data_IF_437334146886
#
_entry.id   IF_437334146886
#
_cell.length_a   1.000
_cell.length_b   1.000
_cell.length_c   1.000
_cell.angle_alpha   90.00
_cell.angle_beta   90.00
_cell.angle_gamma   90.00
#
_symmetry.space_group_name_H-M   'P 1'
#
loop_
_entity.id
_entity.type
_entity.pdbx_description
1 polymer ?
#
# COMPACT_ATOMS: atom_id res chain seq x y z
N UNK A 1 24.91 82.05 30.92
CA UNK A 1 26.36 82.50 30.34
C UNK A 1 26.85 81.36 30.41
N UNK A 2 27.12 80.57 28.90
CA UNK A 2 28.39 79.28 28.82
C UNK A 2 27.73 77.94 29.57
N UNK A 3 28.15 76.73 29.82
CA UNK A 3 28.38 75.92 28.58
C UNK A 3 28.81 74.49 29.32
N UNK A 4 28.36 73.29 28.69
CA UNK A 4 28.46 72.03 28.28
C UNK A 4 28.17 71.15 29.55
N UNK A 5 27.52 69.90 29.85
CA UNK A 5 28.07 68.89 29.58
C UNK A 5 28.98 67.99 30.87
N UNK A 6 28.45 67.26 31.84
CA UNK A 6 28.63 65.62 31.78
C UNK A 6 27.86 64.94 32.68
N UNK A 7 26.36 64.21 32.00
CA UNK A 7 26.26 63.31 33.00
C UNK A 7 26.37 62.14 32.89
N UNK A 8 27.23 61.42 33.94
CA UNK A 8 27.63 60.01 34.26
C UNK A 8 26.27 58.82 34.43
N UNK A 9 26.52 58.29 33.29
CA UNK A 9 25.81 57.03 33.23
C UNK A 9 26.60 55.43 33.37
N UNK A 10 26.55 54.95 34.64
CA UNK A 10 27.17 53.48 34.99
C UNK A 10 26.56 52.82 33.24
N UNK A 11 27.37 52.02 33.15
CA UNK A 11 27.56 50.93 32.06
C UNK A 11 27.57 49.71 32.86
N UNK A 12 26.38 49.33 33.39
CA UNK A 12 25.74 47.77 33.50
C UNK A 12 25.68 46.89 31.90
N UNK A 13 26.47 46.20 31.57
CA UNK A 13 26.57 45.01 30.62
C UNK A 13 25.10 44.06 30.77
N UNK A 14 24.08 44.25 30.12
CA UNK A 14 22.95 43.03 29.73
C UNK A 14 23.38 42.14 28.74
N UNK A 15 24.13 41.05 28.54
CA UNK A 15 24.15 40.67 27.55
C UNK A 15 22.56 39.70 27.41
N UNK A 16 22.37 39.81 26.55
CA UNK A 16 21.08 39.24 26.04
C UNK A 16 21.37 37.83 25.05
N UNK A 17 21.29 37.17 25.73
CA UNK A 17 21.21 35.63 24.95
C UNK A 17 20.47 35.06 24.28
N UNK A 18 19.94 35.55 23.67
CA UNK A 18 18.85 34.55 22.64
C UNK A 18 19.23 33.53 22.12
N UNK A 19 18.42 32.74 23.35
CA UNK A 19 18.41 31.08 23.13
C UNK A 19 17.48 31.05 22.00
N UNK A 20 18.34 30.94 20.42
CA UNK A 20 17.56 30.00 19.52
C UNK A 20 17.72 28.48 19.68
N UNK A 21 16.54 28.35 20.27
CA UNK A 21 16.26 26.72 19.96
C UNK A 21 16.03 26.32 18.66
N UNK A 22 17.14 26.14 17.87
CA UNK A 22 17.39 25.28 16.76
C UNK A 22 16.71 23.93 17.11
N UNK A 23 15.28 23.62 16.92
CA UNK A 23 15.02 22.12 16.62
C UNK A 23 15.61 21.37 15.60
N UNK A 24 16.49 20.83 15.83
CA UNK A 24 17.68 19.89 15.38
C UNK A 24 16.56 18.85 14.51
N UNK A 25 15.99 19.25 13.01
CA UNK A 25 15.28 18.49 12.18
C UNK A 25 16.44 17.37 12.14
N UNK A 26 15.59 16.20 12.48
CA UNK A 26 16.09 14.87 12.17
C UNK A 26 16.14 14.39 11.11
N UNK A 27 17.26 15.03 9.63
CA UNK A 27 16.85 14.04 8.75
C UNK A 27 17.24 12.88 8.91
N UNK A 28 16.83 11.97 8.65
CA UNK A 28 17.57 10.48 8.79
C UNK A 28 18.52 10.16 7.44
N UNK A 29 19.37 10.11 7.68
CA UNK A 29 20.07 8.93 7.03
C UNK A 29 19.85 7.27 6.94
N UNK A 30 19.61 7.05 5.84
CA UNK A 30 19.53 5.60 5.15
C UNK A 30 20.17 4.54 6.37
N UNK A 31 21.01 5.07 6.68
CA UNK A 31 21.84 3.49 7.92
C UNK A 31 21.55 3.25 8.86
N UNK A 32 20.51 3.68 9.72
CA UNK A 32 20.04 2.43 11.19
C UNK A 32 18.82 1.79 10.66
N UNK A 33 18.30 1.63 9.30
CA UNK A 33 16.75 0.73 9.51
C UNK A 33 17.63 -0.43 8.87
N UNK A 34 17.10 -1.73 9.54
CA UNK A 34 17.36 -3.16 8.49
C UNK A 34 17.35 -3.32 7.27
N UNK A 35 18.43 -3.57 6.16
CA UNK A 35 18.78 -3.86 5.68
C UNK A 35 18.77 -5.33 4.79
N UNK A 36 18.05 -6.30 5.66
CA UNK A 36 17.70 -7.45 4.99
C UNK A 36 16.47 -8.21 5.63
N UNK A 37 16.22 -9.48 5.24
CA UNK A 37 15.06 -10.17 5.64
C UNK A 37 15.36 -10.49 6.87
N UNK A 38 16.90 -10.95 7.70
CA UNK A 38 16.42 -11.63 9.08
C UNK A 38 16.77 -10.00 9.93
N UNK A 39 17.38 -9.15 9.42
CA UNK A 39 16.97 -7.83 10.54
C UNK A 39 15.44 -7.44 10.82
N UNK A 40 15.01 -7.41 9.70
CA UNK A 40 13.56 -7.21 9.79
C UNK A 40 12.71 -8.39 10.34
N UNK A 41 13.07 -9.90 10.70
CA UNK A 41 12.14 -10.47 11.18
C UNK A 41 12.79 -10.32 12.92
N UNK A 42 14.00 -10.29 13.19
CA UNK A 42 14.65 -9.87 14.39
C UNK A 42 14.05 -8.49 14.75
N UNK A 43 13.60 -7.31 14.17
CA UNK A 43 13.03 -6.91 14.58
C UNK A 43 11.41 -7.04 14.80
N UNK A 44 10.74 -7.42 13.86
CA UNK A 44 9.24 -7.60 14.13
C UNK A 44 9.17 -8.50 15.01
N UNK A 45 10.16 -9.96 15.39
CA UNK A 45 9.94 -10.65 16.37
C UNK A 45 9.27 -10.18 18.14
N UNK A 46 10.44 -9.02 17.99
CA UNK A 46 10.30 -8.12 19.07
C UNK A 46 8.98 -7.65 19.54
N UNK A 47 8.08 -7.50 18.68
CA UNK A 47 6.84 -6.49 18.68
C UNK A 47 5.52 -7.59 18.13
N UNK A 48 5.83 -8.77 17.70
CA UNK A 48 4.81 -10.03 17.32
C UNK A 48 5.89 -11.34 17.78
N UNK A 49 6.04 -11.31 19.09
CA UNK A 49 6.48 -12.92 19.38
C UNK A 49 5.37 -14.07 18.58
N UNK A 50 4.28 -13.86 18.43
CA UNK A 50 3.68 -15.18 17.34
C UNK A 50 3.86 -14.53 15.60
N UNK A 51 4.44 -13.90 15.14
CA UNK A 51 4.98 -13.98 13.71
C UNK A 51 5.48 -15.05 13.48
N UNK A 52 5.12 -15.27 12.12
CA UNK A 52 4.68 -16.19 11.31
C UNK A 52 5.66 -16.42 10.09
N UNK A 53 7.01 -16.95 9.78
CA UNK A 53 7.52 -17.18 8.48
C UNK A 53 7.03 -18.26 8.11
N UNK A 54 7.05 -17.72 6.49
CA UNK A 54 6.63 -19.08 6.12
C UNK A 54 7.60 -19.54 4.63
N UNK A 55 8.12 -20.36 4.16
CA UNK A 55 9.31 -20.64 3.39
C UNK A 55 9.24 -22.03 2.72
N UNK A 56 9.83 -21.69 1.27
CA UNK A 56 10.07 -23.26 0.45
C UNK A 56 11.33 -23.92 1.18
N UNK A 57 11.05 -25.51 0.20
CA UNK A 57 11.87 -26.48 1.00
C UNK A 57 13.40 -25.79 0.56
N UNK A 58 13.67 -25.17 0.05
CA UNK A 58 15.11 -24.72 -0.24
C UNK A 58 15.74 -23.51 0.72
N UNK A 59 14.55 -23.14 1.53
CA UNK A 59 14.87 -21.66 1.90
C UNK A 59 15.36 -20.19 1.49
N UNK A 60 14.97 -20.25 0.06
CA UNK A 60 15.39 -19.13 -0.61
C UNK A 60 14.37 -18.32 -0.40
N UNK A 61 12.95 -18.31 -1.06
CA UNK A 61 12.08 -17.68 -0.94
C UNK A 61 11.22 -18.22 0.19
N UNK A 62 11.19 -16.83 1.50
CA UNK A 62 10.11 -16.59 2.44
C UNK A 62 9.42 -15.48 2.76
N UNK A 63 8.25 -15.77 3.69
CA UNK A 63 7.50 -14.33 3.86
C UNK A 63 7.24 -14.17 5.46
N UNK A 64 7.27 -12.89 5.89
CA UNK A 64 6.84 -12.61 7.16
C UNK A 64 5.72 -12.17 7.11
N UNK A 65 4.51 -13.00 8.17
CA UNK A 65 2.95 -12.67 8.18
C UNK A 65 2.63 -12.54 9.72
N UNK A 66 2.49 -11.34 9.85
CA UNK A 66 1.96 -11.03 11.42
C UNK A 66 0.16 -10.96 12.02
N UNK A 67 -0.21 -11.68 13.05
CA UNK A 67 -1.64 -11.74 12.91
C UNK A 67 -1.65 -10.78 13.93
N UNK A 68 -0.87 -10.68 14.65
CA UNK A 68 -0.92 -9.22 15.32
C UNK A 68 -1.12 -7.68 15.18
N UNK A 69 -0.52 -7.56 13.79
CA UNK A 69 -0.59 -6.52 12.65
C UNK A 69 -1.65 -6.90 11.42
N UNK A 70 -3.17 -7.42 11.74
CA UNK A 70 -4.55 -7.04 11.04
C UNK A 70 -3.92 -8.38 9.53
N UNK A 71 -3.35 -9.45 10.30
CA UNK A 71 -2.75 -10.73 9.34
C UNK A 71 -2.35 -9.70 8.27
N UNK A 72 -1.59 -8.90 8.15
CA UNK A 72 -0.28 -8.28 7.08
C UNK A 72 0.85 -9.10 6.71
N UNK A 73 1.18 -9.28 5.64
CA UNK A 73 2.71 -9.81 4.84
C UNK A 73 3.11 -8.46 5.20
N UNK A 74 4.65 -8.62 6.35
CA UNK A 74 5.15 -7.51 6.39
C UNK A 74 6.36 -7.22 5.21
N UNK A 75 6.98 -8.41 4.94
CA UNK A 75 7.98 -8.47 3.79
C UNK A 75 8.17 -10.18 2.90
N UNK A 76 8.58 -9.86 2.08
CA UNK A 76 9.25 -11.09 1.26
C UNK A 76 10.56 -11.05 1.09
N UNK A 77 11.13 -11.92 0.45
CA UNK A 77 12.44 -12.46 -0.08
C UNK A 77 12.55 -13.16 -0.90
N UNK A 78 13.39 -13.48 -1.89
CA UNK A 78 13.75 -14.46 -3.14
C UNK A 78 14.99 -14.98 -3.10
N UNK A 79 15.65 -14.59 -1.71
CA UNK A 79 17.40 -15.14 -1.38
C UNK A 79 17.73 -15.35 0.45
N UNK A 80 16.74 -15.96 1.07
CA UNK A 80 17.16 -16.60 1.98
C UNK A 80 17.09 -15.61 2.87
N UNK A 81 17.39 -15.86 4.41
CA UNK A 81 17.76 -14.85 5.45
C UNK A 81 18.84 -13.19 5.00
N UNK A 82 20.10 -13.46 4.51
CA UNK A 82 20.53 -12.30 4.13
C UNK A 82 19.82 -11.64 2.56
N UNK A 83 18.70 -12.32 2.02
CA UNK A 83 17.83 -11.72 0.90
C UNK A 83 17.55 -9.65 1.13
N UNK A 84 17.65 -9.32 0.13
CA UNK A 84 16.62 -7.85 0.21
C UNK A 84 15.12 -8.19 1.04
N UNK A 85 14.74 -7.30 1.78
CA UNK A 85 13.53 -7.51 1.86
C UNK A 85 12.72 -6.27 0.87
N UNK A 86 11.43 -6.73 0.33
CA UNK A 86 10.40 -6.41 -0.87
C UNK A 86 9.64 -5.39 -0.44
N UNK A 87 9.00 -5.68 1.16
CA UNK A 87 8.38 -4.54 1.80
C UNK A 87 8.57 -3.71 2.53
N UNK A 88 7.75 -2.41 2.44
CA UNK A 88 8.21 -1.63 3.45
C UNK A 88 7.76 -1.27 4.70
N UNK A 89 8.56 -1.56 5.85
CA UNK A 89 8.07 -0.87 7.19
C UNK A 89 8.81 -0.21 7.75
N UNK A 90 7.59 0.26 8.30
CA UNK A 90 7.64 1.65 9.25
C UNK A 90 8.39 1.44 10.44
N UNK A 91 9.49 1.37 10.54
CA UNK A 91 10.26 0.84 12.02
C UNK A 91 9.62 1.94 13.28
N UNK A 92 9.25 3.36 12.76
CA UNK A 92 9.47 3.91 13.91
C UNK A 92 8.10 4.07 14.19
N UNK A 93 6.84 3.41 13.99
CA UNK A 93 5.78 3.56 14.00
C UNK A 93 5.12 2.04 15.34
N UNK A 94 6.31 1.23 15.23
CA UNK A 94 6.44 0.07 16.40
C UNK A 94 6.11 0.71 17.52
N UNK A 95 6.98 1.86 17.73
CA UNK A 95 7.77 2.88 18.84
C UNK A 95 6.73 4.00 19.19
N UNK A 96 5.95 4.04 20.54
CA UNK A 96 5.28 4.97 20.91
C UNK A 96 3.80 4.47 21.08
N UNK A 97 2.57 5.34 20.95
CA UNK A 97 1.16 4.90 21.65
C UNK A 97 0.60 4.91 20.36
N UNK A 98 -0.75 4.69 20.50
CA UNK A 98 -1.15 4.13 19.29
C UNK A 98 -1.44 6.06 18.52
N UNK A 99 -1.39 6.11 17.13
CA UNK A 99 -1.70 7.02 16.74
C UNK A 99 -3.60 7.34 16.39
N UNK A 100 -4.24 8.47 16.90
CA UNK A 100 -5.30 8.37 16.57
C UNK A 100 -5.99 8.37 15.39
N UNK A 101 -5.16 8.50 13.95
CA UNK A 101 -5.70 8.15 12.46
C UNK A 101 -5.20 7.06 12.01
N UNK A 102 -4.26 6.77 12.13
CA UNK A 102 -3.81 5.33 11.60
C UNK A 102 -2.41 4.96 12.23
N UNK A 103 -2.35 3.81 12.35
CA UNK A 103 -0.66 3.42 12.70
C UNK A 103 0.04 2.63 11.65
N UNK A 104 0.56 3.34 11.25
CA UNK A 104 1.13 2.92 9.38
C UNK A 104 2.10 2.29 9.26
N UNK A 105 2.28 0.84 10.59
CA UNK A 105 3.16 -0.08 10.59
C UNK A 105 3.77 -0.62 8.95
N UNK A 106 3.34 -0.20 7.69
CA UNK A 106 3.71 -0.74 6.55
C UNK A 106 3.04 -2.19 6.42
N UNK A 107 3.94 -2.48 5.65
CA UNK A 107 3.69 -4.10 5.03
C UNK A 107 3.52 -4.34 3.73
N UNK A 108 4.17 -5.49 2.79
CA UNK A 108 3.97 -5.15 1.46
C UNK A 108 3.15 -6.19 1.22
N UNK A 109 2.03 -6.66 2.11
CA UNK A 109 0.38 -6.45 1.56
C UNK A 109 -0.45 -6.14 2.87
N UNK A 110 -1.29 -5.31 2.57
CA UNK A 110 -2.18 -5.07 3.86
C UNK A 110 -3.40 -5.58 3.34
N UNK A 111 -4.86 -5.74 4.27
CA UNK A 111 -6.02 -5.65 4.16
C UNK A 111 -6.58 -4.14 4.73
N UNK A 112 -7.23 -3.83 3.95
CA UNK A 112 -8.45 -2.21 4.30
C UNK A 112 -9.69 -2.28 3.54
N UNK A 113 -10.65 -1.49 3.92
CA UNK A 113 -11.85 -1.63 3.36
C UNK A 113 -12.55 -0.51 2.91
N UNK A 114 -13.20 -0.36 2.28
CA UNK A 114 -13.74 0.69 1.57
C UNK A 114 -15.52 0.77 2.22
N UNK A 115 -15.88 1.88 1.90
CA UNK A 115 -15.40 3.06 1.34
C UNK A 115 -14.63 4.25 2.15
N UNK A 116 -13.42 4.50 1.82
CA UNK A 116 -12.86 5.54 3.07
C UNK A 116 -13.49 6.81 2.92
N UNK A 117 -13.89 7.28 1.42
CA UNK A 117 -14.87 8.51 1.62
C UNK A 117 -16.04 8.34 1.23
N UNK A 118 -17.04 8.84 0.52
CA UNK A 118 -18.27 8.97 0.09
C UNK A 118 -19.63 8.55 1.15
N UNK A 119 -20.74 8.72 0.80
CA UNK A 119 -21.44 9.04 1.69
C UNK A 119 -22.17 7.99 2.99
N UNK A 120 -21.06 6.82 2.63
CA UNK A 120 -20.95 5.54 3.24
C UNK A 120 -19.69 4.95 3.65
N UNK A 121 -18.92 6.60 3.89
CA UNK A 121 -17.59 6.39 4.21
C UNK A 121 -17.61 4.91 5.81
N UNK A 122 -16.61 4.34 6.10
CA UNK A 122 -16.11 3.60 7.28
C UNK A 122 -15.38 4.72 8.31
N UNK A 123 -14.89 5.48 7.84
CA UNK A 123 -13.82 6.13 8.27
C UNK A 123 -13.78 7.71 9.19
N UNK A 124 -15.17 8.44 8.61
CA UNK A 124 -16.09 9.66 9.47
C UNK A 124 -16.78 9.03 10.37
N UNK A 125 -16.90 9.71 11.58
CA UNK A 125 -18.25 9.67 12.17
C UNK A 125 -19.41 10.57 11.64
N UNK A 126 -20.96 10.23 11.98
CA UNK A 126 -22.28 10.50 10.62
C UNK A 126 -21.97 11.89 11.47
N UNK A 127 -22.14 12.83 10.13
CA UNK A 127 -22.21 14.16 10.31
C UNK A 127 -21.16 14.95 10.80
N UNK A 128 -19.87 14.31 10.18
CA UNK A 128 -18.88 15.12 10.18
C UNK A 128 -17.97 15.25 9.10
N UNK A 129 -17.24 16.85 8.68
CA UNK A 129 -16.55 16.57 7.43
C UNK A 129 -15.47 16.01 7.28
N UNK A 130 -15.23 15.52 6.40
CA UNK A 130 -14.14 14.82 5.57
C UNK A 130 -13.27 15.64 5.48
N UNK A 131 -12.47 15.76 6.38
CA UNK A 131 -10.83 16.01 6.55
C UNK A 131 -9.93 15.25 7.63
N UNK A 132 -8.65 15.77 7.14
CA UNK A 132 -8.11 14.68 8.04
C UNK A 132 -8.06 14.64 9.37
N UNK A 133 -8.81 15.93 10.56
CA UNK A 133 -9.04 16.03 11.73
C UNK A 133 -10.22 14.88 11.80
N UNK A 134 -10.90 14.40 11.24
CA UNK A 134 -12.07 13.48 11.49
C UNK A 134 -11.60 12.18 10.91
N UNK A 135 -10.54 12.00 10.15
CA UNK A 135 -10.19 10.87 9.90
C UNK A 135 -9.99 9.79 10.42
N UNK A 136 -10.78 8.46 10.79
CA UNK A 136 -10.11 7.60 11.51
C UNK A 136 -9.91 6.05 10.88
N UNK A 137 -8.37 5.42 10.73
CA UNK A 137 -8.74 3.94 10.81
C UNK A 137 -9.90 2.94 11.10
N UNK A 138 -10.53 2.55 10.69
CA UNK A 138 -11.48 1.60 11.93
C UNK A 138 -10.14 0.32 12.22
N UNK A 139 -10.29 0.16 13.60
CA UNK A 139 -8.89 -0.24 14.64
C UNK A 139 -8.85 -2.02 13.75
N UNK A 140 -9.62 -2.66 13.42
CA UNK A 140 -10.20 -3.85 13.17
C UNK A 140 -8.86 -4.34 12.11
N UNK A 141 -8.40 -3.42 10.98
CA UNK A 141 -8.02 -2.99 9.98
C UNK A 141 -6.54 -2.30 10.22
N UNK A 142 -6.11 -1.82 11.56
CA UNK A 142 -4.83 -0.88 12.01
C UNK A 142 -3.99 -1.29 12.86
N UNK A 143 -4.93 -1.37 14.02
CA UNK A 143 -3.90 -1.84 15.08
C UNK A 143 -4.30 -3.60 16.09
N UNK A 144 -5.80 -3.77 15.71
CA UNK A 144 -6.10 -4.96 16.67
C UNK A 144 -5.50 -5.58 15.78
N UNK A 145 -5.30 -7.11 16.38
CA UNK A 145 -4.71 -8.73 16.47
C UNK A 145 -5.96 -9.48 15.78
N UNK A 146 -5.89 -10.27 14.93
CA UNK A 146 -6.22 -11.49 14.42
C UNK A 146 -5.97 -12.73 15.08
N UNK A 147 -6.90 -13.46 14.85
CA UNK A 147 -6.63 -15.12 15.48
C UNK A 147 -6.53 -15.42 14.38
N UNK A 148 -5.14 -16.54 14.27
CA UNK A 148 -4.74 -17.40 13.66
C UNK A 148 -5.28 -18.40 13.70
N UNK A 149 -6.13 -18.95 12.68
CA UNK A 149 -7.25 -20.37 12.98
C UNK A 149 -6.39 -21.41 11.94
N UNK A 150 -5.28 -21.44 11.37
CA UNK A 150 -4.65 -22.23 10.64
C UNK A 150 -2.99 -21.97 10.51
N UNK A 151 -2.78 -22.47 10.68
CA UNK A 151 -0.33 -22.25 10.25
C UNK A 151 -0.13 -23.69 9.88
N UNK A 152 0.47 -23.79 8.62
CA UNK A 152 1.39 -24.92 8.34
C UNK A 152 2.71 -24.08 7.56
N UNK A 153 3.71 -25.01 6.95
CA UNK A 153 5.06 -24.24 6.81
C UNK A 153 5.37 -23.03 5.09
N UNK A 154 3.69 -23.00 4.85
CA UNK A 154 3.36 -22.56 3.52
C UNK A 154 2.38 -21.64 3.65
N UNK A 155 1.45 -21.53 4.61
CA UNK A 155 0.18 -21.17 4.53
C UNK A 155 -0.46 -20.76 5.90
N UNK A 156 -0.83 -19.93 5.76
CA UNK A 156 -1.52 -19.10 7.19
C UNK A 156 -3.17 -18.23 7.06
N UNK A 157 -3.63 -19.08 8.13
CA UNK A 157 -5.17 -18.43 7.68
C UNK A 157 -5.41 -17.74 9.50
N UNK A 158 -6.20 -16.73 9.10
CA UNK A 158 -6.29 -15.63 10.46
C UNK A 158 -7.73 -15.39 10.23
N UNK A 159 -8.93 -14.70 11.29
CA UNK A 159 -10.08 -14.37 11.19
C UNK A 159 -10.03 -13.07 12.54
N UNK A 160 -10.90 -12.18 11.65
CA UNK A 160 -11.36 -11.27 12.93
C UNK A 160 -12.94 -10.92 12.91
N UNK A 161 -13.83 -10.91 13.25
CA UNK A 161 -15.15 -10.05 13.70
C UNK A 161 -14.85 -9.17 14.71
N UNK A 162 -15.90 -8.16 13.82
CA UNK A 162 -15.87 -6.73 14.47
C UNK A 162 -17.20 -6.46 14.16
N UNK A 163 -17.57 -5.10 14.32
CA UNK A 163 -18.64 -4.13 13.85
C UNK A 163 -18.23 -2.78 13.28
N UNK A 164 -18.51 -2.28 12.01
CA UNK A 164 -18.07 -1.07 11.72
C UNK A 164 -19.42 -0.11 11.41
N UNK A 165 -19.18 1.12 11.89
CA UNK A 165 -20.48 1.90 11.93
C UNK A 165 -19.97 2.78 10.79
N UNK A 166 -21.02 2.70 9.52
CA UNK A 166 -20.79 3.60 8.05
C UNK A 166 -20.85 5.19 8.63
N UNK A 167 -20.99 6.38 7.90
CA UNK A 167 -21.11 7.60 7.88
C UNK A 167 -22.96 7.84 8.12
N UNK A 168 -23.74 7.06 6.99
CA UNK A 168 -25.17 6.87 7.52
C UNK A 168 -25.33 6.50 8.43
N UNK A 169 -24.26 6.20 9.64
CA UNK A 169 -25.32 5.29 10.87
C UNK A 169 -25.51 3.57 10.95
N UNK A 170 -24.94 3.34 9.79
CA UNK A 170 -25.82 1.94 9.34
C UNK A 170 -24.30 1.01 10.56
N UNK A 171 -24.65 0.27 11.43
CA UNK A 171 -23.54 -0.57 12.02
C UNK A 171 -23.33 -2.19 10.88
N UNK A 172 -22.44 -2.65 10.20
CA UNK A 172 -22.30 -3.32 9.86
C UNK A 172 -21.43 -4.81 11.31
N UNK A 173 -22.20 -5.88 11.07
CA UNK A 173 -21.70 -6.84 11.86
C UNK A 173 -21.05 -8.20 10.76
N UNK A 174 -19.44 -7.71 11.10
CA UNK A 174 -19.15 -8.68 10.09
C UNK A 174 -17.93 -9.39 10.42
N UNK A 175 -17.55 -10.89 9.48
CA UNK A 175 -15.95 -11.44 9.59
C UNK A 175 -15.44 -11.25 8.81
N UNK A 176 -13.98 -11.01 8.82
CA UNK A 176 -12.88 -10.74 8.15
C UNK A 176 -12.21 -12.09 7.99
N UNK A 177 -11.92 -12.41 7.16
CA UNK A 177 -10.58 -14.35 6.99
C UNK A 177 -9.80 -13.79 5.64
N UNK A 178 -8.68 -13.87 6.31
CA UNK A 178 -7.42 -13.76 5.10
C UNK A 178 -6.60 -14.98 5.37
N UNK A 179 -6.10 -15.83 4.36
CA UNK A 179 -5.29 -16.93 4.18
C UNK A 179 -4.35 -16.34 3.52
N UNK A 180 -2.95 -16.52 3.78
CA UNK A 180 -2.11 -15.88 2.67
C UNK A 180 -0.99 -17.85 2.62
N UNK A 181 -0.39 -17.71 1.25
CA UNK A 181 -0.02 -18.79 0.98
C UNK A 181 0.94 -18.28 0.21
N UNK A 182 2.23 -19.05 1.11
CA UNK A 182 3.86 -18.90 -0.43
C UNK A 182 3.21 -19.90 -1.45
N UNK A 183 3.75 -19.66 -2.46
CA UNK A 183 3.66 -20.19 -3.61
C UNK A 183 5.06 -20.99 -3.94
N UNK A 184 5.00 -22.15 -4.64
CA UNK A 184 6.39 -22.56 -5.17
C UNK A 184 6.43 -22.39 -6.51
N UNK A 185 7.81 -22.73 -6.97
CA UNK A 185 8.29 -22.06 -8.33
C UNK A 185 7.46 -22.89 -9.63
N UNK A 186 6.78 -23.66 -9.08
CA UNK A 186 5.53 -24.46 -10.11
C UNK A 186 4.39 -24.02 -10.04
N UNK A 187 4.12 -23.32 -8.93
CA UNK A 187 3.33 -22.65 -8.75
C UNK A 187 2.66 -21.47 -9.16
N UNK A 188 4.10 -20.27 -9.20
CA UNK A 188 4.03 -19.16 -10.40
C UNK A 188 4.10 -18.97 -11.56
N UNK A 189 5.00 -20.28 -11.99
CA UNK A 189 5.22 -20.49 -13.63
C UNK A 189 3.34 -20.70 -13.92
N UNK A 190 2.86 -21.69 -13.88
CA UNK A 190 1.61 -21.85 -13.71
C UNK A 190 0.52 -20.37 -13.84
N UNK A 191 0.14 -20.24 -12.33
CA UNK A 191 -0.06 -18.93 -12.55
C UNK A 191 0.08 -17.72 -13.59
N UNK A 192 1.07 -17.49 -13.49
CA UNK A 192 1.70 -16.30 -14.63
C UNK A 192 1.73 -17.18 -16.24
N UNK A 193 1.38 -18.13 -16.25
CA UNK A 193 1.81 -18.64 -17.60
C UNK A 193 2.84 -18.57 -18.57
N UNK A 194 4.18 -17.96 -17.54
CA UNK A 194 5.74 -17.92 -17.97
C UNK A 194 5.81 -19.20 -18.79
N UNK A 195 6.51 -18.49 -19.69
CA UNK A 195 7.32 -19.94 -20.67
C UNK A 195 8.96 -19.59 -20.87
N UNK A 196 9.26 -18.53 -20.43
CA UNK A 196 10.58 -17.43 -20.57
C UNK A 196 11.54 -18.32 -19.49
N UNK A 197 12.44 -18.58 -19.91
CA UNK A 197 13.93 -19.08 -19.06
C UNK A 197 14.27 -18.68 -17.42
N UNK A 198 14.07 -19.37 -16.34
CA UNK A 198 13.80 -18.53 -15.50
C UNK A 198 14.84 -19.09 -14.41
N UNK A 199 15.86 -19.95 -14.99
CA UNK A 199 17.05 -20.97 -14.40
C UNK A 199 18.13 -19.49 -13.54
N UNK A 200 18.34 -18.48 -14.61
CA UNK A 200 18.87 -17.14 -13.77
C UNK A 200 18.23 -16.12 -12.59
N UNK A 201 16.96 -16.24 -12.73
CA UNK A 201 16.13 -15.69 -11.88
C UNK A 201 15.71 -16.44 -10.87
N UNK A 202 15.94 -15.49 -9.56
CA UNK A 202 15.57 -15.15 -7.76
C UNK A 202 14.02 -14.85 -7.89
N UNK A 203 13.21 -15.92 -7.16
CA UNK A 203 11.60 -14.81 -7.64
C UNK A 203 11.09 -15.55 -6.10
N UNK A 204 10.11 -15.04 -5.97
CA UNK A 204 9.39 -15.44 -5.04
C UNK A 204 7.78 -14.97 -5.03
N UNK A 205 6.80 -15.45 -5.11
CA UNK A 205 4.98 -15.37 -4.92
C UNK A 205 4.56 -15.76 -3.85
N UNK A 206 3.64 -15.07 -3.53
CA UNK A 206 2.57 -15.67 -2.55
C UNK A 206 1.26 -15.22 -2.79
N UNK A 207 0.14 -15.78 -2.56
CA UNK A 207 -1.81 -15.68 -2.54
C UNK A 207 -2.21 -14.98 -1.50
N UNK A 208 -2.59 -13.69 -0.96
CA UNK A 208 -3.64 -13.81 -0.22
C UNK A 208 -5.02 -14.02 -0.79
N UNK A 209 -6.04 -14.67 0.08
CA UNK A 209 -7.38 -14.39 -0.25
C UNK A 209 -8.19 -14.31 1.23
N UNK A 210 -9.24 -12.90 0.30
CA UNK A 210 -9.43 -12.31 1.36
C UNK A 210 -10.93 -11.98 1.58
N UNK A 211 -11.46 -12.41 2.72
CA UNK A 211 -13.08 -12.21 2.55
C UNK A 211 -13.77 -11.84 3.93
N UNK A 212 -15.29 -10.98 3.49
CA UNK A 212 -15.85 -10.70 4.49
C UNK A 212 -17.00 -11.46 4.30
N UNK A 213 -17.44 -11.78 5.36
CA UNK A 213 -19.13 -12.24 5.73
C UNK A 213 -19.89 -11.06 6.36
N UNK A 214 -20.99 -11.26 6.17
CA UNK A 214 -22.12 -10.45 6.95
C UNK A 214 -22.50 -11.40 8.15
N UNK A 215 -22.52 -11.01 9.37
CA UNK A 215 -23.00 -11.99 10.28
C UNK A 215 -23.50 -11.36 11.60
N UNK A 216 -24.26 -10.24 10.46
CA UNK A 216 -25.31 -9.45 11.11
C UNK A 216 -26.72 -9.84 10.87
N UNK A 217 -28.03 -9.06 11.08
CA UNK A 217 -29.16 -9.89 10.94
C UNK A 217 -30.21 -8.91 9.93
N UNK A 218 -29.46 -8.05 8.84
CA UNK A 218 -29.69 -7.42 7.91
C UNK A 218 -29.04 -7.29 6.12
N UNK A 219 -29.43 -7.61 5.24
CA UNK A 219 -28.91 -7.37 4.04
C UNK A 219 -28.48 -6.21 3.81
N UNK A 220 -26.82 -6.07 3.10
CA UNK A 220 -26.50 -5.10 3.10
C UNK A 220 -26.27 -5.09 1.54
N UNK A 221 -27.52 -3.35 1.59
CA UNK A 221 -27.99 -2.98 0.34
C UNK A 221 -27.31 -1.72 -0.15
N UNK A 222 -27.79 -1.14 -1.19
CA UNK A 222 -27.34 0.16 -2.03
C UNK A 222 -27.92 1.18 -1.13
N UNK A 223 -28.83 0.96 -0.31
CA UNK A 223 -29.65 2.25 0.79
C UNK A 223 -28.50 2.05 1.90
N UNK A 224 -28.42 1.17 2.58
CA UNK A 224 -27.55 1.05 3.59
C UNK A 224 -26.24 1.03 3.30
N UNK A 225 -25.68 0.96 2.19
CA UNK A 225 -24.15 0.81 2.12
C UNK A 225 -23.78 -0.84 2.48
N UNK A 226 -22.52 -0.71 1.61
CA UNK A 226 -21.75 -2.00 2.02
C UNK A 226 -20.30 -1.91 1.87
N UNK A 227 -19.68 -2.62 2.70
CA UNK A 227 -18.16 -2.31 2.59
C UNK A 227 -17.59 -2.99 1.38
N UNK A 228 -16.26 -2.61 0.78
CA UNK A 228 -15.83 -3.04 -0.18
C UNK A 228 -14.32 -4.08 0.57
N UNK A 229 -13.61 -5.11 0.08
CA UNK A 229 -12.11 -5.79 0.15
C UNK A 229 -11.16 -4.34 -0.64
N UNK A 230 -10.11 -3.86 -0.12
CA UNK A 230 -9.45 -3.20 -0.68
C UNK A 230 -7.77 -3.84 -0.16
N UNK A 231 -7.37 -4.34 -0.77
CA UNK A 231 -5.56 -4.92 -0.68
C UNK A 231 -4.78 -3.68 -1.41
N UNK A 232 -3.57 -3.34 -0.54
CA UNK A 232 -2.67 -2.27 -0.14
C UNK A 232 -1.65 -2.76 0.03
N UNK A 233 -0.68 -2.90 -1.47
CA UNK A 233 0.77 -3.55 -1.11
C UNK A 233 1.95 -2.73 -1.01
N UNK A 234 2.51 -2.32 0.06
CA UNK A 234 3.06 -0.88 0.34
C UNK A 234 4.91 -1.61 -0.03
N UNK A 235 5.98 -1.22 -1.25
CA UNK A 235 6.64 -1.77 -1.70
C UNK A 235 7.74 -0.42 -1.17
N UNK A 236 8.82 -1.38 -1.41
CA UNK A 236 10.31 0.15 -1.20
C UNK A 236 10.67 0.58 -2.65
N UNK A 237 10.59 1.72 -2.59
CA UNK A 237 10.97 2.85 -3.90
C UNK A 237 12.58 2.68 -3.71
N UNK A 238 12.94 3.25 -5.40
CA UNK A 238 14.56 3.35 -5.93
C UNK A 238 13.74 4.49 -6.96
N UNK A 239 15.08 5.28 -6.97
CA UNK A 239 15.35 6.31 -7.70
C UNK A 239 14.61 6.35 -9.33
N UNK A 240 14.80 5.14 -9.81
CA UNK A 240 14.30 4.55 -10.51
C UNK A 240 13.29 3.80 -10.70
N UNK A 241 12.40 3.55 -9.65
CA UNK A 241 10.92 2.70 -9.86
C UNK A 241 9.84 3.19 -10.61
N UNK A 242 9.04 2.65 -11.65
CA UNK A 242 8.29 2.79 -12.20
C UNK A 242 7.21 2.18 -12.12
N UNK A 243 5.76 2.48 -12.11
CA UNK A 243 4.67 1.40 -12.09
C UNK A 243 4.32 1.75 -13.36
N UNK A 244 3.65 0.50 -13.52
CA UNK A 244 2.66 0.21 -14.77
C UNK A 244 2.05 -0.53 -14.73
N UNK A 245 0.77 0.18 -14.98
CA UNK A 245 -0.93 -0.18 -14.88
C UNK A 245 -1.22 -0.97 -16.62
N UNK A 246 -1.19 -2.05 -16.61
CA UNK A 246 -1.62 -1.89 -18.07
C UNK A 246 -3.67 -1.69 -17.97
N UNK A 247 -3.99 -1.16 -19.52
CA UNK A 247 -5.46 -0.77 -19.20
C UNK A 247 -6.19 -1.61 -20.35
N UNK A 248 -7.21 -1.57 -20.29
CA UNK A 248 -7.90 -2.05 -21.93
C UNK A 248 -7.56 -0.80 -22.60
N UNK A 249 -7.59 -1.13 -24.27
CA UNK A 249 -7.25 0.17 -25.29
C UNK A 249 -8.37 0.52 -25.26
N UNK A 250 -7.78 1.96 -24.96
CA UNK A 250 -9.22 3.47 -25.45
C UNK A 250 -8.39 4.85 -25.20
N UNK A 251 -8.57 5.78 -26.76
CA UNK A 251 -7.91 6.91 -26.71
C UNK A 251 -8.70 7.56 -25.92
N UNK A 252 -9.32 7.72 -24.95
CA UNK A 252 -10.34 8.84 -23.84
C UNK A 252 -9.09 8.09 -22.39
N UNK A 253 -9.13 9.66 -21.66
CA UNK A 253 -8.99 9.45 -20.29
C UNK A 253 -10.19 8.50 -19.16
N UNK A 254 -11.13 8.81 -20.02
CA UNK A 254 -12.52 8.00 -19.40
C UNK A 254 -12.25 6.59 -18.61
N UNK A 255 -12.17 6.48 -17.20
CA UNK A 255 -11.99 5.47 -16.22
C UNK A 255 -10.76 5.97 -15.88
N UNK A 256 -10.28 6.64 -15.47
CA UNK A 256 -8.66 7.03 -14.80
C UNK A 256 -9.09 8.32 -13.67
N UNK A 257 -8.66 7.68 -12.94
CA UNK A 257 -8.78 9.27 -11.76
C UNK A 257 -7.18 9.74 -11.69
N UNK A 258 -6.92 11.16 -11.50
CA UNK A 258 -5.09 11.74 -11.57
C UNK A 258 -5.39 12.63 -10.79
N UNK A 259 -6.19 12.66 -9.66
CA UNK A 259 -6.15 13.83 -9.34
C UNK A 259 -6.38 13.93 -7.79
N UNK A 260 -6.36 12.56 -7.25
CA UNK A 260 -6.58 12.18 -5.48
C UNK A 260 -5.87 13.30 -4.83
N UNK A 261 -4.79 13.96 -4.69
CA UNK A 261 -3.87 14.84 -3.78
C UNK A 261 -3.71 16.24 -4.82
N UNK A 262 -4.63 16.40 -5.80
CA UNK A 262 -4.22 17.41 -6.88
C UNK A 262 -3.48 16.62 -8.04
N UNK A 263 -3.14 17.51 -8.73
CA UNK A 263 -2.68 17.45 -10.44
C UNK A 263 -1.50 16.36 -10.10
N UNK A 264 -1.49 15.56 -10.58
CA UNK A 264 0.14 14.93 -11.49
C UNK A 264 1.14 15.46 -12.21
N UNK A 265 2.35 15.94 -11.93
CA UNK A 265 3.37 16.56 -12.78
C UNK A 265 3.68 15.72 -13.87
N UNK A 266 3.56 16.15 -15.45
CA UNK A 266 3.60 15.53 -16.39
C UNK A 266 4.98 14.61 -16.65
N UNK A 267 5.97 15.34 -16.01
CA UNK A 267 7.40 14.55 -16.01
C UNK A 267 7.06 13.09 -15.15
N UNK A 268 6.11 12.84 -14.36
CA UNK A 268 5.67 11.86 -13.50
C UNK A 268 4.67 10.84 -13.51
N UNK A 269 3.72 11.70 -14.83
CA UNK A 269 2.65 10.18 -15.06
C UNK A 269 2.68 10.60 -16.60
N UNK A 270 2.39 9.20 -17.03
CA UNK A 270 2.35 9.13 -18.58
C UNK A 270 0.99 8.13 -18.67
N UNK A 271 0.48 8.23 -19.79
CA UNK A 271 -1.09 7.40 -19.92
C UNK A 271 -0.90 7.35 -21.81
N UNK A 272 -0.86 6.15 -22.35
CA UNK A 272 -0.87 5.69 -23.46
C UNK A 272 -2.20 5.00 -23.70
N UNK A 273 -2.71 4.00 -24.77
CA UNK A 273 -3.29 3.49 -25.08
C UNK A 273 -3.82 2.17 -24.13
N UNK A 274 -2.46 1.91 -24.30
CA UNK A 274 -2.62 0.44 -23.34
C UNK A 274 -2.16 0.47 -21.90
N UNK A 275 -1.42 1.19 -21.19
CA UNK A 275 -0.60 1.56 -20.39
C UNK A 275 -0.88 2.85 -19.38
N UNK A 276 -0.68 2.74 -18.38
CA UNK A 276 -0.64 4.54 -17.09
C UNK A 276 0.50 4.31 -16.62
N UNK A 277 1.67 5.00 -16.56
CA UNK A 277 2.69 4.65 -15.85
C UNK A 277 2.67 5.49 -14.69
N UNK A 278 3.28 5.59 -13.73
CA UNK A 278 3.57 6.04 -12.38
C UNK A 278 4.71 6.24 -11.92
N UNK A 279 5.71 7.39 -11.68
CA UNK A 279 7.24 7.60 -11.16
C UNK A 279 7.09 7.20 -9.66
N UNK A 280 7.53 6.13 -9.42
CA UNK A 280 7.30 5.70 -7.83
C UNK A 280 8.80 6.05 -6.83
N UNK A 281 9.44 7.44 -7.18
CA UNK A 281 10.93 7.23 -6.40
C UNK A 281 10.57 7.49 -4.92
N UNK A 282 9.41 7.93 -4.45
CA UNK A 282 9.27 7.86 -2.70
C UNK A 282 9.16 9.55 -2.81
N UNK A 283 9.84 10.57 -3.61
CA UNK A 283 9.67 12.00 -3.84
C UNK A 283 8.68 12.89 -3.93
N UNK A 284 7.76 12.57 -4.81
CA UNK A 284 6.47 13.46 -4.70
C UNK A 284 5.17 12.40 -4.92
N UNK A 285 4.04 13.04 -3.71
CA UNK A 285 3.05 12.29 -3.68
C UNK A 285 2.08 12.44 -4.87
N UNK A 286 1.56 11.52 -5.36
CA UNK A 286 0.81 11.06 -6.82
C UNK A 286 0.31 9.59 -6.28
N UNK A 287 -1.76 9.77 -6.81
CA UNK A 287 -1.89 8.78 -6.72
C UNK A 287 -3.24 8.75 -7.43
N UNK A 288 -2.89 7.49 -8.62
CA UNK A 288 -3.69 7.13 -9.33
C UNK A 288 -5.08 6.10 -9.67
N UNK A 289 -5.46 6.02 -10.08
CA UNK A 289 -7.02 5.36 -9.71
C UNK A 289 -7.60 4.88 -11.68
N UNK A 290 -7.60 3.05 -11.18
CA UNK A 290 -8.13 2.73 -12.79
C UNK A 290 -9.47 2.40 -12.24
N UNK A 291 -10.76 2.85 -13.39
CA UNK A 291 -12.25 1.74 -13.18
C UNK A 291 -11.96 0.53 -13.08
N UNK A 292 -12.96 -0.46 -12.66
CA UNK A 292 -13.57 -1.47 -13.23
C UNK A 292 -13.16 -1.87 -14.59
N UNK A 293 -13.97 -0.61 -15.49
CA UNK A 293 -13.98 -1.32 -17.58
C UNK A 293 -12.86 -0.63 -18.03
N UNK A 294 -11.35 0.16 -17.52
CA UNK A 294 -10.37 0.05 -18.07
C UNK A 294 -9.44 -0.52 -17.12
N UNK A 295 -9.71 -0.93 -16.36
CA UNK A 295 -8.31 -1.87 -15.79
C UNK A 295 -8.43 -3.08 -16.21
N UNK A 296 -6.77 -3.74 -15.83
CA UNK A 296 -6.51 -5.94 -16.55
C UNK A 296 -6.65 -5.61 -15.07
N UNK A 297 -6.66 -6.96 -14.79
CA UNK A 297 -6.21 -8.07 -13.47
C UNK A 297 -5.18 -7.89 -12.94
N UNK A 298 -3.86 -6.76 -13.26
CA UNK A 298 -2.96 -6.87 -13.03
C UNK A 298 -2.18 -5.78 -12.92
N UNK A 299 -1.18 -5.24 -11.72
CA UNK A 299 -0.29 -4.64 -11.90
C UNK A 299 0.92 -4.63 -11.32
N UNK A 300 2.13 -3.51 -12.45
CA UNK A 300 3.70 -3.79 -11.94
C UNK A 300 3.89 -2.64 -11.67
N UNK A 301 5.44 -3.15 -11.30
CA UNK A 301 6.72 -2.25 -11.02
C UNK A 301 7.88 -2.49 -11.68
N UNK A 302 8.50 -1.82 -12.28
CA UNK A 302 10.23 -2.10 -12.40
C UNK A 302 10.54 -1.33 -11.88
N UNK A 303 11.49 -1.85 -11.06
CA UNK A 303 12.88 -0.97 -10.71
C UNK A 303 14.36 -1.21 -11.16
N UNK A 304 14.93 -0.44 -12.15
CA UNK A 304 16.21 -0.73 -12.60
C UNK A 304 17.15 -0.65 -11.98
N UNK A 305 17.12 0.14 -10.81
CA UNK A 305 18.68 0.05 -9.63
C UNK A 305 18.75 -1.18 -9.38
N UNK A 306 17.60 -1.70 -8.45
CA UNK A 306 17.48 -3.48 -8.44
C UNK A 306 17.13 -4.62 -9.23
N UNK A 307 16.88 -4.17 -10.05
CA UNK A 307 16.67 -5.27 -11.16
C UNK A 307 15.58 -6.19 -10.25
N UNK A 308 14.11 -5.35 -10.20
CA UNK A 308 13.43 -6.25 -9.63
C UNK A 308 12.27 -5.98 -10.24
N UNK A 309 11.25 -7.25 -10.97
CA UNK A 309 10.14 -6.21 -11.77
C UNK A 309 9.00 -7.29 -10.20
N UNK A 310 8.46 -6.57 -9.87
CA UNK A 310 7.25 -6.76 -9.05
C UNK A 310 6.02 -6.90 -9.54
N UNK A 311 5.19 -8.22 -9.55
CA UNK A 311 3.78 -8.01 -10.47
C UNK A 311 2.68 -8.53 -9.38
N UNK A 312 1.55 -7.79 -9.60
CA UNK A 312 0.55 -8.10 -8.77
C UNK A 312 -0.73 -8.60 -9.87
N UNK A 313 -1.24 -9.51 -9.25
CA UNK A 313 -2.60 -10.06 -9.96
C UNK A 313 -3.91 -10.23 -8.97
N UNK A 314 -5.01 -10.17 -9.28
CA UNK A 314 -6.43 -10.23 -8.72
C UNK A 314 -7.59 -10.16 -9.42
N UNK A 315 -8.38 -10.44 -8.67
CA UNK A 315 -10.04 -10.38 -9.75
C UNK A 315 -10.06 -9.14 -9.52
N UNK A 316 -11.25 -8.82 -11.22
CA UNK A 316 -11.91 -7.70 -11.23
C UNK A 316 -13.17 -8.07 -12.19
N UNK A 317 -14.77 -7.41 -11.54
CA UNK A 317 -15.69 -7.38 -11.95
C UNK A 317 -16.63 -6.57 -12.84
N UNK A 318 -16.32 -5.85 -13.70
CA UNK A 318 -16.61 -5.00 -14.01
C UNK A 318 -18.31 -4.60 -14.44
N UNK A 319 -19.00 -5.37 -14.37
CA UNK A 319 -20.02 -5.85 -14.03
C UNK A 319 -20.87 -5.44 -12.75
N UNK A 320 -20.34 -4.82 -11.35
CA UNK A 320 -20.34 -5.23 -10.18
C UNK A 320 -19.92 -3.56 -9.83
N UNK A 321 -21.11 -2.98 -8.75
CA UNK A 321 -20.51 -1.44 -8.29
C UNK A 321 -19.16 -1.45 -7.62
N UNK A 322 -18.22 -0.78 -7.84
CA UNK A 322 -16.70 -0.41 -7.04
C UNK A 322 -17.15 1.08 -6.49
N UNK A 323 -16.96 1.13 -5.24
CA UNK A 323 -17.38 2.18 -4.00
C UNK A 323 -16.41 2.97 -4.47
N UNK A 324 -16.85 4.64 -4.69
CA UNK A 324 -16.33 5.81 -4.77
C UNK A 324 -15.45 6.32 -3.29
N UNK A 325 -13.81 6.49 -3.26
CA UNK A 325 -12.92 6.19 -2.33
C UNK A 325 -12.63 7.84 -1.76
N UNK A 326 -13.48 8.54 -2.53
CA UNK A 326 -12.45 9.93 -2.18
C UNK A 326 -13.88 10.77 -1.37
N UNK A 327 -12.58 11.85 -0.50
CA UNK A 327 -13.17 12.53 0.29
C UNK A 327 -14.28 13.34 0.36
N UNK A 328 -15.62 13.57 -0.32
CA UNK A 328 -16.79 14.28 -0.41
C UNK A 328 -18.30 13.06 -0.42
N UNK A 329 -19.38 14.00 -0.63
CA UNK A 329 -20.26 13.02 -0.64
C UNK A 329 -21.26 12.92 -1.57
N UNK A 330 -20.46 13.93 -3.39
CA UNK A 330 -21.56 14.68 -3.84
C UNK A 330 -21.03 13.41 -5.06
N UNK A 331 -20.51 12.88 -4.84
CA UNK A 331 -20.11 12.07 -6.52
C UNK A 331 -20.67 10.66 -6.21
N UNK A 332 -21.07 10.23 -7.05
CA UNK A 332 -21.34 8.64 -7.08
C UNK A 332 -20.77 7.29 -6.50
N UNK A 333 -21.61 7.52 -4.95
CA UNK A 333 -20.37 6.51 -4.01
C UNK A 333 -20.38 5.45 -5.33
N UNK A 334 -21.01 4.52 -5.82
CA UNK A 334 -20.90 3.27 -6.57
C UNK A 334 -19.84 3.10 -7.49
N UNK A 335 -19.61 4.25 -8.16
CA UNK A 335 -18.34 4.72 -9.34
C UNK A 335 -16.83 4.57 -8.51
N UNK A 336 -16.54 4.23 -8.21
CA UNK A 336 -14.79 3.90 -8.10
C UNK A 336 -14.02 2.74 -8.72
N UNK A 337 -12.89 3.20 -8.37
CA UNK A 337 -11.69 2.29 -9.07
C UNK A 337 -11.67 1.20 -8.33
N UNK A 338 -10.64 0.33 -9.23
CA UNK A 338 -10.53 -1.23 -9.30
C UNK A 338 -9.25 -1.10 -9.20
N UNK A 339 -8.31 -0.55 -9.63
CA UNK A 339 -6.98 -0.37 -9.38
C UNK A 339 -6.56 0.90 -9.22
N UNK A 340 -5.28 0.67 -7.47
CA UNK A 340 -4.74 2.26 -7.54
C UNK A 340 -3.16 2.02 -7.60
N UNK A 341 -1.99 2.99 -7.83
CA UNK A 341 -1.23 3.20 -7.55
C UNK A 341 -0.91 4.70 -6.95
N UNK A 342 -0.20 4.44 -5.71
CA UNK A 342 0.48 5.24 -5.09
C UNK A 342 1.97 5.47 -5.17
N UNK A 343 2.28 6.86 -5.06
CA UNK A 343 4.40 6.87 -4.88
C UNK A 343 3.93 7.96 -3.35
N UNK A 344 4.24 7.65 -2.54
CA UNK A 344 4.69 8.43 -1.43
C UNK A 344 5.82 9.66 -1.44
N UNK A 345 5.53 10.84 -0.74
CA UNK A 345 6.75 11.96 -0.86
C UNK A 345 5.89 13.04 0.14
N UNK A 346 7.04 13.97 0.36
CA UNK A 346 6.76 14.83 1.37
C UNK A 346 5.68 15.61 1.39
N UNK A 347 4.64 16.09 2.58
CA UNK A 347 3.63 16.35 2.40
C UNK A 347 4.42 18.49 2.26
N UNK A 348 3.21 19.43 2.38
CA UNK A 348 3.64 20.93 2.02
C UNK A 348 4.21 21.23 3.41
N UNK A 349 3.73 20.73 4.48
CA UNK A 349 4.94 20.82 6.01
C UNK A 349 6.49 20.09 5.76
N UNK A 350 6.79 19.32 4.91
CA UNK A 350 7.97 18.97 4.70
C UNK A 350 8.46 16.90 5.83
N UNK A 351 6.85 16.83 6.25
CA UNK A 351 6.84 15.68 6.75
C UNK A 351 6.45 14.87 5.84
N UNK A 352 6.99 13.66 6.15
CA UNK A 352 6.90 11.67 4.83
C UNK A 352 6.18 10.94 5.77
N UNK A 353 5.40 10.06 5.38
CA UNK A 353 5.11 8.73 6.41
C UNK A 353 6.33 8.32 5.77
N UNK A 354 6.49 7.68 4.59
CA UNK A 354 7.44 6.68 3.95
C UNK A 354 9.19 7.05 3.74
N UNK A 355 9.92 6.71 2.35
CA UNK A 355 8.82 6.69 1.14
C UNK A 355 8.81 5.68 1.10
N UNK A 356 7.53 5.16 0.32
CA UNK A 356 7.05 3.60 -0.23
C UNK A 356 6.00 4.41 -1.34
N UNK A 357 5.65 3.13 -2.37
CA UNK A 357 5.31 3.23 -3.31
C UNK A 357 4.24 1.96 -3.06
N UNK A 358 2.67 1.85 -3.55
CA UNK A 358 1.79 1.16 -3.53
C UNK A 358 1.21 0.28 -4.99
N UNK A 359 0.94 -0.86 -5.35
CA UNK A 359 0.07 -1.59 -6.05
C UNK A 359 -1.28 -1.86 -5.02
N UNK A 360 -2.39 -1.54 -5.63
CA UNK A 360 -3.55 -1.62 -4.69
C UNK A 360 -4.56 -2.04 -5.98
N UNK A 361 -5.72 -3.40 -5.30
CA UNK A 361 -6.99 -3.70 -5.45
C UNK A 361 -8.22 -3.79 -5.00
N UNK A 362 -9.18 -3.27 -5.68
CA UNK A 362 -10.21 -2.96 -4.79
C UNK A 362 -11.44 -4.26 -5.61
N UNK A 363 -12.00 -4.63 -4.46
CA UNK A 363 -12.89 -5.57 -4.58
C UNK A 363 -14.44 -4.99 -5.09
N UNK A 364 -15.33 -4.74 -6.01
CA UNK A 364 -17.05 -4.42 -5.99
C UNK A 364 -17.27 -4.41 -4.48
N UNK A 365 -18.29 -3.73 -3.90
CA UNK A 365 -19.05 -3.40 -2.65
C UNK A 365 -20.06 -4.99 -2.47
N UNK A 366 -19.35 -5.23 -1.09
CA UNK A 366 -20.26 -6.71 -0.74
C UNK A 366 -21.35 -6.53 -0.38
N UNK A 367 -22.38 -6.34 -1.25
CA UNK A 367 -24.11 -6.37 -1.10
C UNK A 367 -24.45 -7.94 -0.55
N UNK A 368 -24.13 -7.70 0.62
CA UNK A 368 -24.41 -9.43 1.02
C UNK A 368 -25.67 -9.61 2.21
N UNK A 369 -26.39 -10.54 1.92
CA UNK A 369 -27.52 -11.15 3.08
C UNK A 369 -26.60 -11.26 4.25
N UNK A 370 -27.61 -12.07 4.62
CA UNK A 370 -26.81 -12.30 6.61
C UNK A 370 -26.46 -13.83 5.79
N UNK A 371 -25.18 -14.04 6.54
CA UNK A 371 -24.52 -15.55 6.32
C UNK A 371 -23.52 -14.98 4.49
N UNK A 372 -24.00 -14.44 4.30
CA UNK A 372 -22.97 -14.51 2.74
C UNK A 372 -22.03 -13.82 3.00
N UNK A 373 -20.79 -14.35 2.06
CA UNK A 373 -19.74 -14.14 1.71
C UNK A 373 -19.28 -13.32 0.66
N UNK A 374 -18.19 -12.84 0.60
CA UNK A 374 -17.44 -12.33 -1.22
C UNK A 374 -16.04 -12.77 -0.35
N UNK A 375 -15.08 -13.15 -1.84
CA UNK A 375 -13.96 -12.96 -1.83
C UNK A 375 -13.64 -12.38 -2.68
N UNK A 376 -12.07 -11.64 -2.45
CA UNK A 376 -10.56 -11.29 -3.17
C UNK A 376 -9.77 -11.45 -3.53
N UNK A 377 -8.62 -12.23 -4.31
CA UNK A 377 -7.72 -13.15 -4.57
C UNK A 377 -6.66 -11.86 -4.97
N UNK A 378 -5.96 -11.88 -4.42
CA UNK A 378 -4.42 -11.02 -4.70
C UNK A 378 -3.17 -11.96 -4.62
N UNK A 379 -2.27 -11.89 -5.38
CA UNK A 379 -1.01 -12.22 -5.74
C UNK A 379 -0.20 -11.01 -6.24
N UNK A 380 1.07 -11.57 -5.19
CA UNK A 380 2.59 -10.71 -5.62
C UNK A 380 3.87 -11.82 -5.74
N UNK A 381 4.16 -11.08 -6.78
CA UNK A 381 5.33 -11.77 -7.47
C UNK A 381 6.43 -11.02 -7.29
N UNK A 382 7.15 -11.53 -7.33
CA UNK A 382 8.59 -10.68 -7.45
C UNK A 382 9.93 -11.28 -8.16
N UNK A 383 10.45 -10.70 -8.99
CA UNK A 383 11.61 -11.35 -10.42
C UNK A 383 12.71 -10.50 -9.86
N UNK A 384 14.30 -11.25 -9.63
CA UNK A 384 15.11 -10.66 -9.45
C UNK A 384 16.55 -11.43 -10.17
N UNK A 385 17.44 -10.86 -11.14
CA UNK A 385 18.01 -11.43 -11.51
C UNK A 385 18.61 -10.32 -12.70
N UNK A 386 19.17 -11.05 -13.66
CA UNK A 386 19.53 -10.48 -14.79
C UNK A 386 18.95 -9.56 -15.96
N UNK A 387 19.42 -8.91 -16.67
CA UNK A 387 18.15 -7.80 -16.99
C UNK A 387 17.67 -8.29 -18.14
N UNK A 388 18.50 -9.52 -19.24
CA UNK A 388 17.86 -9.62 -20.25
C UNK A 388 16.89 -10.73 -19.71
N UNK A 389 16.66 -11.80 -18.79
CA UNK A 389 15.44 -12.86 -18.44
C UNK A 389 14.71 -12.00 -18.08
N UNK A 390 14.48 -10.89 -17.31
CA UNK A 390 13.86 -10.26 -16.97
C UNK A 390 12.96 -9.18 -18.10
N UNK A 391 13.42 -8.90 -18.64
CA UNK A 391 12.87 -8.19 -20.06
C UNK A 391 11.90 -9.33 -20.61
N UNK A 392 12.28 -10.50 -21.00
CA UNK A 392 11.70 -11.87 -21.36
C UNK A 392 10.42 -11.90 -20.64
N UNK A 393 10.63 -12.56 -19.28
CA UNK A 393 9.45 -12.23 -18.45
C UNK A 393 8.64 -10.76 -18.42
N UNK A 394 9.17 -9.62 -18.53
CA UNK A 394 8.16 -7.98 -18.46
C UNK A 394 7.07 -8.12 -19.90
N UNK A 395 7.94 -8.93 -20.93
CA UNK A 395 7.11 -8.83 -22.25
C UNK A 395 6.36 -9.86 -22.49
N UNK A 396 6.46 -11.13 -22.03
CA UNK A 396 5.47 -12.06 -21.85
C UNK A 396 4.22 -11.84 -21.07
N UNK A 397 5.10 -11.09 -19.97
CA UNK A 397 4.02 -10.69 -18.79
C UNK A 397 3.01 -9.25 -19.29
N UNK A 398 3.48 -8.39 -19.94
CA UNK A 398 2.98 -6.53 -19.49
C UNK A 398 2.98 -6.93 -21.29
N UNK A 399 3.26 -7.12 -21.75
CA UNK A 399 3.66 -7.06 -23.49
C UNK A 399 4.45 -5.78 -23.77
N UNK A 400 4.88 -5.19 -22.82
CA UNK A 400 5.94 -4.29 -23.15
C UNK A 400 7.58 -5.05 -22.31
N UNK A 401 9.05 -4.17 -22.91
CA UNK A 401 10.03 -4.08 -22.63
C UNK A 401 10.58 -3.39 -21.45
N UNK A 402 11.49 -4.00 -20.42
CA UNK A 402 12.30 -3.09 -20.18
C UNK A 402 12.75 -1.59 -20.37
N UNK A 403 12.96 -1.66 -21.69
CA UNK A 403 13.82 -0.45 -22.33
C UNK A 403 12.62 0.68 -22.16
N UNK A 404 11.20 0.21 -22.81
CA UNK A 404 10.12 0.78 -22.55
C UNK A 404 9.92 1.83 -21.33
N UNK A 405 9.56 0.86 -20.64
CA UNK A 405 9.30 1.51 -18.78
C UNK A 405 10.15 1.84 -18.15
N UNK A 406 11.45 1.60 -18.22
CA UNK A 406 12.77 3.05 -18.01
C UNK A 406 12.96 4.32 -19.04
N UNK A 407 12.67 4.01 -20.51
CA UNK A 407 11.96 5.26 -21.18
C UNK A 407 11.02 6.48 -20.87
N UNK A 408 9.91 5.60 -20.26
CA UNK A 408 9.05 6.61 -19.58
C UNK A 408 9.00 8.08 -20.01
N UNK A 409 10.28 8.49 -19.10
CA UNK A 409 10.25 9.32 -18.00
C UNK A 409 11.47 10.02 -18.12
N UNK A 410 12.35 10.03 -19.31
CA UNK A 410 13.89 10.49 -20.07
C UNK A 410 14.89 9.69 -18.54
N UNK A 411 15.92 9.58 -19.32
CA UNK A 411 17.11 9.12 -18.52
C UNK A 411 17.87 10.61 -18.18
N UNK A 412 17.64 10.41 -16.62
CA UNK A 412 18.45 11.02 -15.66
C UNK A 412 19.82 10.48 -15.36
#
# INVERSE_FOLDING_TARGET
>A
MNKYILAFALLSNLSFTISCSERQKDNQTIEDSPNNFLQDKKFLEKFDPNLVELSTADEQAKILVSPKYQGKVFTSTAAGENGESFGWINYKAFEGPLDKHMNAYGGESRLWLGPEGNKYSLYFEPGKKMVFENWHTPAAIDHEPWEKTKAGPREIAMTKSTSITNYQGTEFKLQLQRTVALLEKEEILKNTALTADVSAIKMIGYTTINSIQNTGDFPWTPETGAPCLWVLDMFRPSAKTTIVLPLKPNDSKEGLTTNYFGEIPEERIAITENYLFLKADGLSRGKVGVSPERGLPMAASYDHLNKLLSITTFNISSELPYLNQEWNTDADPFKGDAVNAYNDGPLEDGSQMGPFYELESVSPGAFLSPGQRMEHFHNVYHFTGNEKELNEITQQLLGISIAEINGVFGND
#
